data_IF_583859821915
#
_entry.id   IF_583859821915
#
_cell.length_a   1.000
_cell.length_b   1.000
_cell.length_c   1.000
_cell.angle_alpha   90.00
_cell.angle_beta   90.00
_cell.angle_gamma   90.00
#
_symmetry.space_group_name_H-M   'P 1'
#
loop_
_entity.id
_entity.type
_entity.pdbx_description
1 polymer ?
#
# COMPACT_ATOMS: atom_id res chain seq x y z
N UNK A 1 19.98 -3.20 -2.20
CA UNK A 1 19.24 -1.78 -1.44
C UNK A 1 18.20 -2.10 -0.57
N UNK A 2 17.22 -3.10 -1.23
CA UNK A 2 16.26 -4.00 -0.21
C UNK A 2 16.09 -4.00 1.61
N UNK A 3 17.50 -4.65 1.90
CA UNK A 3 17.31 -4.06 3.04
C UNK A 3 18.15 -3.23 4.05
N UNK A 4 18.02 -1.86 3.69
CA UNK A 4 18.31 -0.22 3.60
C UNK A 4 17.02 -0.40 4.84
N UNK A 5 17.39 0.41 5.91
CA UNK A 5 16.04 0.62 7.05
C UNK A 5 15.29 1.61 6.56
N UNK A 6 16.16 2.91 5.96
CA UNK A 6 15.68 4.52 5.55
C UNK A 6 14.62 3.66 3.97
N UNK A 7 14.77 2.35 3.43
CA UNK A 7 13.93 2.08 2.08
C UNK A 7 12.70 1.66 2.88
N UNK A 8 12.65 1.19 3.77
CA UNK A 8 11.41 -0.01 4.34
C UNK A 8 10.75 1.40 5.44
N UNK A 9 11.64 1.89 6.22
CA UNK A 9 10.68 3.16 6.79
C UNK A 9 10.14 3.82 5.65
N UNK A 10 10.63 4.13 4.34
CA UNK A 10 10.15 5.37 3.49
C UNK A 10 8.77 4.60 3.07
N UNK A 11 8.84 3.57 2.90
CA UNK A 11 7.69 2.45 2.04
C UNK A 11 6.63 2.30 3.40
N UNK A 12 6.97 2.17 4.89
CA UNK A 12 6.02 2.32 5.66
C UNK A 12 5.23 3.84 5.85
N UNK A 13 6.30 4.99 5.72
CA UNK A 13 5.38 5.81 5.43
C UNK A 13 4.47 6.13 4.60
N UNK A 14 4.46 5.45 3.07
CA UNK A 14 4.19 5.47 2.26
C UNK A 14 2.61 4.55 2.33
N UNK A 15 2.24 3.52 2.97
CA UNK A 15 1.70 2.90 3.47
C UNK A 15 0.48 3.08 4.09
N UNK A 16 1.27 4.26 5.51
CA UNK A 16 0.52 5.27 6.33
C UNK A 16 0.03 6.36 5.55
N UNK A 17 0.21 7.16 4.47
CA UNK A 17 -0.09 7.82 3.41
C UNK A 17 -1.34 7.37 3.12
N UNK A 18 -1.15 6.29 2.58
CA UNK A 18 -2.26 5.78 1.92
C UNK A 18 -3.25 5.28 2.52
N UNK A 19 -3.27 4.66 3.87
CA UNK A 19 -4.46 4.82 4.69
C UNK A 19 -4.75 5.84 4.85
N UNK A 20 -4.34 6.66 5.03
CA UNK A 20 -4.97 7.94 6.02
C UNK A 20 -5.94 8.65 4.82
N UNK A 21 -5.16 8.65 3.38
CA UNK A 21 -5.84 9.15 2.46
C UNK A 21 -7.42 8.35 1.79
N UNK A 22 -7.42 7.05 2.14
CA UNK A 22 -8.44 6.00 1.85
C UNK A 22 -9.63 6.28 3.25
N UNK A 23 -8.95 6.48 4.45
CA UNK A 23 -9.60 6.46 5.58
C UNK A 23 -10.75 7.84 5.79
N UNK A 24 -9.36 9.07 4.79
CA UNK A 24 -10.13 10.07 4.71
C UNK A 24 -11.40 10.35 3.66
N UNK A 25 -10.80 9.67 2.69
CA UNK A 25 -12.24 9.12 1.37
C UNK A 25 -13.31 8.60 1.94
N UNK A 26 -12.99 7.16 3.11
CA UNK A 26 -14.24 6.78 3.33
C UNK A 26 -15.15 7.23 3.76
N UNK A 27 -14.69 8.68 5.03
CA UNK A 27 -15.08 9.51 5.50
C UNK A 27 -16.01 10.13 4.61
N UNK A 28 -15.83 10.80 3.59
CA UNK A 28 -16.57 11.77 2.49
C UNK A 28 -17.80 11.03 1.89
N UNK A 29 -18.24 9.76 1.78
CA UNK A 29 -19.08 8.42 1.13
C UNK A 29 -20.12 8.45 2.10
N UNK A 30 -19.99 8.97 3.08
CA UNK A 30 -21.45 8.94 3.54
C UNK A 30 -21.59 10.04 4.52
N UNK A 31 -22.87 10.02 5.31
CA UNK A 31 -23.24 10.48 6.31
C UNK A 31 -23.58 10.15 8.00
N UNK A 32 -23.06 11.06 8.80
CA UNK A 32 -23.53 10.67 10.03
C UNK A 32 -22.70 9.50 10.97
N UNK A 33 -23.29 8.33 11.28
CA UNK A 33 -22.42 6.92 11.37
C UNK A 33 -21.86 6.61 10.55
N UNK A 34 -22.47 6.30 9.26
CA UNK A 34 -21.55 5.84 7.45
C UNK A 34 -20.38 6.04 7.59
N UNK A 35 -20.25 7.68 7.69
CA UNK A 35 -18.95 8.01 7.83
C UNK A 35 -17.81 7.85 8.30
N UNK A 36 -18.20 7.55 9.60
CA UNK A 36 -17.12 6.98 11.18
C UNK A 36 -16.49 5.54 10.38
N UNK A 37 -17.88 4.78 10.52
CA UNK A 37 -17.81 3.19 9.85
C UNK A 37 -17.06 3.11 8.39
N UNK A 38 -16.92 3.88 7.36
CA UNK A 38 -16.55 3.53 6.08
C UNK A 38 -14.89 4.42 6.42
N UNK A 39 -14.78 5.71 7.24
CA UNK A 39 -13.35 6.37 7.73
C UNK A 39 -12.40 4.86 8.30
N UNK A 40 -12.97 4.03 9.29
CA UNK A 40 -12.14 2.82 10.17
C UNK A 40 -12.25 1.90 9.02
N UNK A 41 -13.40 1.41 8.68
CA UNK A 41 -13.36 -0.22 7.82
C UNK A 41 -12.88 -0.26 6.86
N UNK A 42 -12.53 0.86 5.47
CA UNK A 42 -11.91 0.63 4.67
C UNK A 42 -10.00 0.36 4.76
N UNK A 43 -9.67 1.57 5.85
CA UNK A 43 -8.01 1.29 6.23
C UNK A 43 -7.61 -0.28 6.63
N UNK A 44 -8.60 -0.52 7.56
CA UNK A 44 -8.59 -1.88 8.48
C UNK A 44 -8.60 -2.86 7.09
N UNK A 45 -9.54 -3.03 6.21
CA UNK A 45 -9.69 -4.26 5.37
C UNK A 45 -7.91 -4.11 4.53
N UNK A 46 -7.49 -2.45 4.56
CA UNK A 46 -6.10 -2.31 3.48
C UNK A 46 -5.35 -3.33 4.66
N UNK A 47 -5.12 -2.45 5.56
CA UNK A 47 -4.22 -3.31 6.54
C UNK A 47 -4.00 -4.75 6.98
N UNK A 48 -5.55 -4.95 7.66
CA UNK A 48 -5.38 -6.47 7.35
C UNK A 48 -5.27 -7.50 6.12
N UNK A 49 -5.02 -7.52 4.95
CA UNK A 49 -4.98 -7.51 3.26
C UNK A 49 -3.84 -7.54 2.94
N UNK A 50 -3.24 -6.44 3.97
CA UNK A 50 -1.66 -6.28 3.65
C UNK A 50 -0.72 -7.25 4.81
N UNK A 51 -1.30 -7.74 6.19
CA UNK A 51 -0.99 -8.37 7.04
C UNK A 51 -0.85 -9.92 6.53
N UNK A 52 -1.79 -10.35 6.04
CA UNK A 52 -2.42 -11.52 5.63
C UNK A 52 -1.79 -12.27 4.36
N UNK A 53 -1.49 -11.26 3.33
CA UNK A 53 -1.59 -11.86 2.52
C UNK A 53 0.18 -11.65 2.20
N UNK A 54 0.94 -12.45 2.41
CA UNK A 54 2.80 -12.30 2.48
C UNK A 54 3.24 -13.43 1.39
N UNK A 55 4.32 -12.53 1.12
CA UNK A 55 5.40 -13.48 0.29
C UNK A 55 6.24 -14.85 0.83
N UNK A 56 6.37 -15.96 0.88
CA UNK A 56 7.03 -16.98 1.48
C UNK A 56 7.96 -17.06 1.58
N UNK A 57 8.62 -16.65 0.95
CA UNK A 57 9.83 -16.59 0.93
C UNK A 57 10.82 -15.83 1.95
N UNK A 58 10.34 -15.29 2.78
CA UNK A 58 10.57 -14.51 3.50
C UNK A 58 11.41 -15.56 5.21
N UNK A 59 12.05 -16.04 5.10
CA UNK A 59 12.39 -16.96 6.16
C UNK A 59 12.36 -16.46 7.82
N UNK A 60 12.34 -14.89 7.84
CA UNK A 60 11.95 -14.72 9.08
C UNK A 60 10.54 -14.81 9.03
N UNK A 61 9.29 -14.55 8.74
CA UNK A 61 7.71 -14.81 8.34
C UNK A 61 7.07 -15.86 8.05
N UNK A 62 6.13 -16.63 8.91
CA UNK A 62 5.25 -17.48 8.62
C UNK A 62 3.84 -16.70 8.22
N UNK A 63 3.62 -16.85 6.46
CA UNK A 63 2.76 -15.95 5.85
C UNK A 63 1.38 -16.31 6.31
N UNK A 64 0.34 -15.83 6.57
CA UNK A 64 -1.30 -16.82 7.08
C UNK A 64 -1.88 -17.01 6.02
N UNK A 65 -1.57 -16.21 5.04
CA UNK A 65 -2.02 -16.65 3.60
C UNK A 65 -0.52 -16.29 2.63
N UNK A 66 0.16 -18.04 1.59
CA UNK A 66 1.14 -17.53 0.93
C UNK A 66 0.77 -16.71 -0.41
N UNK A 67 1.28 -15.87 -0.48
CA UNK A 67 1.04 -15.50 -1.79
C UNK A 67 2.09 -15.25 -2.81
N UNK A 68 2.18 -15.63 -4.13
CA UNK A 68 3.39 -15.52 -5.15
C UNK A 68 3.69 -13.90 -4.80
N UNK A 69 4.71 -14.05 -5.17
CA UNK A 69 5.33 -12.40 -4.98
C UNK A 69 4.92 -11.40 -6.07
N UNK A 70 4.64 -11.87 -7.21
CA UNK A 70 3.81 -11.34 -8.42
C UNK A 70 2.37 -10.63 -7.63
N UNK A 71 1.67 -11.64 -6.98
CA UNK A 71 0.38 -11.38 -6.24
C UNK A 71 0.54 -10.16 -4.95
N UNK A 72 1.84 -10.28 -4.44
CA UNK A 72 1.54 -8.90 -3.30
C UNK A 72 2.33 -7.65 -4.41
N UNK A 73 2.82 -7.81 -5.36
CA UNK A 73 3.29 -6.59 -5.79
C UNK A 73 1.50 -6.34 -6.28
N UNK A 74 1.03 -6.92 -6.98
CA UNK A 74 -0.34 -6.49 -7.30
C UNK A 74 -1.35 -6.02 -6.12
N UNK A 75 -0.68 -6.21 -4.94
CA UNK A 75 -2.17 -5.83 -3.95
C UNK A 75 -1.42 -4.49 -3.47
N UNK A 76 -0.12 -4.26 -3.22
CA UNK A 76 0.42 -3.03 -3.02
C UNK A 76 0.47 -2.01 -4.04
N UNK A 77 0.18 -2.28 -5.70
CA UNK A 77 -0.25 -1.41 -6.41
C UNK A 77 -1.14 -0.99 -6.42
N UNK A 78 -2.45 -2.13 -6.17
CA UNK A 78 -3.76 -1.75 -5.88
C UNK A 78 -4.13 -0.70 -4.80
N UNK A 79 -3.22 -0.77 -3.80
CA UNK A 79 -3.61 0.08 -2.65
C UNK A 79 -2.65 1.28 -2.68
N UNK A 80 -2.16 1.86 -3.09
CA UNK A 80 -1.42 2.85 -3.91
C UNK A 80 -2.11 3.77 -5.02
N UNK A 81 -2.70 2.64 -5.99
CA UNK A 81 -3.54 3.33 -7.09
C UNK A 81 -5.17 3.80 -6.63
N UNK A 82 -5.74 2.78 -5.27
CA UNK A 82 -6.60 3.64 -4.67
C UNK A 82 -6.70 4.74 -3.76
N UNK A 83 -5.37 5.05 -3.32
CA UNK A 83 -5.21 6.03 -2.70
C UNK A 83 -5.04 7.16 -3.77
N UNK A 84 -4.54 6.84 -4.29
CA UNK A 84 -4.32 8.53 -5.90
C UNK A 84 -5.82 8.80 -6.48
N UNK A 85 -6.76 7.79 -6.52
CA UNK A 85 -8.03 7.87 -6.99
C UNK A 85 -9.02 8.71 -6.08
N UNK A 86 -8.49 8.10 -4.84
CA UNK A 86 -9.17 8.78 -3.40
C UNK A 86 -9.06 10.13 -3.55
N UNK A 87 -7.30 10.43 -3.30
CA UNK A 87 -7.42 12.13 -3.41
C UNK A 87 -8.00 12.49 -4.54
N UNK A 88 -8.20 12.04 -5.87
CA UNK A 88 -8.80 12.67 -7.09
C UNK A 88 -9.99 12.98 -7.09
N UNK A 89 -10.60 12.14 -6.53
CA UNK A 89 -12.26 12.19 -5.98
C UNK A 89 -12.41 13.25 -5.12
N UNK A 90 -11.53 13.35 -4.38
CA UNK A 90 -11.32 14.61 -2.77
C UNK A 90 -11.51 15.69 -3.22
N UNK A 91 -10.86 16.30 -4.63
CA UNK A 91 -11.01 17.17 -5.16
C UNK A 91 -9.37 17.60 -5.37
N UNK A 92 -8.46 16.85 -4.77
CA UNK A 92 -7.50 17.43 -4.39
C UNK A 92 -6.18 16.77 -5.84
N UNK A 93 -6.10 16.87 -7.21
CA UNK A 93 -5.40 16.05 -8.18
C UNK A 93 -4.26 16.44 -8.09
N UNK A 94 -3.38 17.23 -7.33
CA UNK A 94 -2.45 17.99 -7.42
C UNK A 94 -1.94 17.09 -6.30
N UNK A 95 -1.99 16.89 -5.08
CA UNK A 95 -1.56 15.84 -4.20
C UNK A 95 -1.17 14.27 -4.54
N UNK A 96 -2.83 14.02 -5.37
CA UNK A 96 -2.85 12.55 -6.10
C UNK A 96 -1.41 12.74 -6.97
N UNK A 97 -0.75 13.13 -7.99
CA UNK A 97 -0.35 13.57 -9.10
C UNK A 97 1.55 13.12 -8.30
N UNK A 98 1.49 14.02 -6.81
CA UNK A 98 2.53 14.59 -6.18
C UNK A 98 2.86 12.74 -5.43
N UNK A 99 1.84 12.18 -4.70
CA UNK A 99 1.30 10.95 -4.54
C UNK A 99 2.10 9.77 -5.00
N UNK A 100 1.53 9.82 -6.56
CA UNK A 100 2.15 9.47 -7.57
C UNK A 100 2.88 9.26 -7.58
N UNK A 101 3.79 10.30 -7.61
CA UNK A 101 4.74 10.55 -8.63
C UNK A 101 6.23 9.77 -6.98
N UNK A 102 5.81 10.39 -6.24
CA UNK A 102 6.84 9.81 -4.95
C UNK A 102 6.77 8.01 -5.04
N UNK A 103 5.49 7.14 -5.17
CA UNK A 103 5.39 5.78 -5.05
C UNK A 103 6.23 5.51 -6.70
N UNK A 104 6.01 6.06 -7.34
CA UNK A 104 6.99 5.39 -8.98
C UNK A 104 8.34 5.86 -8.42
N UNK A 105 8.94 6.76 -7.70
CA UNK A 105 10.10 7.14 -7.23
C UNK A 105 10.65 5.78 -6.50
N UNK A 106 10.17 5.47 -5.45
CA UNK A 106 10.10 4.87 -4.61
C UNK A 106 10.11 3.07 -5.43
N UNK A 107 9.61 3.25 -5.92
CA UNK A 107 9.69 1.46 -7.18
C UNK A 107 10.89 1.70 -7.98
N UNK A 108 11.32 2.77 -8.90
CA UNK A 108 12.54 2.80 -8.88
C UNK A 108 13.40 2.71 -8.12
N UNK A 109 14.04 3.24 -7.09
CA UNK A 109 14.74 3.10 -5.98
C UNK A 109 14.54 1.42 -5.67
N UNK A 110 13.61 0.96 -5.24
CA UNK A 110 13.45 -0.06 -4.60
C UNK A 110 13.09 -1.14 -6.15
N UNK A 111 13.88 -1.24 -6.90
CA UNK A 111 13.73 -1.82 -8.21
C UNK A 111 14.25 -3.47 -7.88
N UNK A 112 15.01 -3.30 -7.02
CA UNK A 112 16.23 -4.40 -6.50
C UNK A 112 14.73 -5.59 -5.78
N UNK A 113 13.97 -4.61 -5.12
CA UNK A 113 12.81 -5.88 -4.17
C UNK A 113 11.99 -6.10 -5.26
N UNK A 114 11.26 -5.31 -6.08
CA UNK A 114 10.27 -5.63 -6.96
C UNK A 114 10.79 -6.89 -7.83
N UNK A 115 12.08 -6.73 -8.63
CA UNK A 115 12.54 -7.74 -9.19
C UNK A 115 12.65 -9.34 -8.39
N UNK A 116 13.11 -9.34 -7.14
CA UNK A 116 13.17 -10.33 -6.25
C UNK A 116 11.52 -10.73 -6.02
N UNK A 117 10.81 -9.93 -6.06
CA UNK A 117 9.23 -10.78 -6.13
C UNK A 117 8.92 -11.19 -7.60
N UNK A 118 8.98 -10.77 -8.02
CA UNK A 118 8.59 -10.87 -9.52
C UNK A 118 9.28 -12.01 -10.19
N UNK A 119 10.20 -12.42 -9.26
CA UNK A 119 11.15 -13.65 -10.03
C UNK A 119 11.12 -14.64 -8.61
N UNK A 120 10.09 -14.49 -8.16
CA UNK A 120 9.74 -15.48 -6.58
C UNK A 120 11.15 -15.94 -6.65
N UNK A 121 12.66 -14.76 -6.08
CA UNK A 121 13.27 -15.16 -5.78
C UNK A 121 13.53 -14.75 -3.75
N UNK A 122 14.40 -15.66 -2.73
CA UNK A 122 14.02 -14.83 -1.61
C UNK A 122 14.85 -13.60 -1.17
N UNK A 123 14.09 -13.23 -0.24
CA UNK A 123 14.32 -11.47 0.47
C UNK A 123 15.67 -11.43 1.06
#
# INVERSE_FOLDING_TARGET
MSKHWLNQLFRFLLELTALFCVGYWGSSQGSGFTQYVLAIFLPVIMAVSWAVFRYPNDPKLNPVIPVSGKVRLLLEFFFFLFAILALYDLGHPGRGADFAFIVILHYGISYDRVLILFREQPI
#
